data_IF_239453851155
#
_entry.id   IF_239453851155
#
_cell.length_a   1.000
_cell.length_b   1.000
_cell.length_c   1.000
_cell.angle_alpha   90.00
_cell.angle_beta   90.00
_cell.angle_gamma   90.00
#
_symmetry.space_group_name_H-M   'P 1'
#
loop_
_entity.id
_entity.type
_entity.pdbx_description
1 polymer ?
#
# COMPACT_ATOMS: atom_id res chain seq x y z
N UNK A 1 -14.15 15.71 -25.60
CA UNK A 1 -12.66 15.56 -25.09
C UNK A 1 -12.87 14.89 -23.23
N UNK A 2 -13.43 15.72 -22.44
CA UNK A 2 -13.20 16.06 -21.11
C UNK A 2 -13.94 15.24 -20.77
N UNK A 3 -15.08 13.95 -21.05
CA UNK A 3 -15.62 12.71 -20.74
C UNK A 3 -14.70 11.36 -20.69
N UNK A 4 -14.05 11.67 -21.77
CA UNK A 4 -12.81 10.35 -22.25
C UNK A 4 -11.88 10.45 -21.58
N UNK A 5 -11.55 11.87 -20.74
CA UNK A 5 -10.38 12.38 -19.97
C UNK A 5 -10.42 11.85 -19.05
N UNK A 6 -11.61 12.10 -18.61
CA UNK A 6 -12.39 11.57 -16.75
C UNK A 6 -12.86 9.92 -16.66
N UNK A 7 -13.15 9.49 -17.74
CA UNK A 7 -12.96 8.01 -17.73
C UNK A 7 -12.44 7.31 -18.04
N UNK A 8 -10.58 7.96 -18.26
CA UNK A 8 -9.09 7.51 -18.38
C UNK A 8 -8.54 7.94 -17.36
N UNK A 9 -9.02 8.88 -16.38
CA UNK A 9 -8.80 8.90 -14.97
C UNK A 9 -9.16 7.82 -14.02
N UNK A 10 -10.22 7.63 -14.13
CA UNK A 10 -11.13 6.95 -13.21
C UNK A 10 -10.80 5.65 -13.44
N UNK A 11 -10.08 5.05 -14.32
CA UNK A 11 -9.96 3.72 -14.94
C UNK A 11 -8.22 3.14 -14.10
N UNK A 12 -7.07 4.29 -14.63
CA UNK A 12 -6.25 4.91 -14.07
C UNK A 12 -6.25 4.34 -12.31
N UNK A 13 -7.31 5.53 -11.70
CA UNK A 13 -7.53 5.22 -10.35
C UNK A 13 -7.77 3.99 -9.94
N UNK A 14 -8.32 3.38 -10.42
CA UNK A 14 -8.99 1.70 -10.24
C UNK A 14 -8.17 0.84 -9.90
N UNK A 15 -7.16 1.02 -11.62
CA UNK A 15 -5.51 0.27 -11.49
C UNK A 15 -5.10 0.60 -10.21
N UNK A 16 -4.69 1.90 -9.97
CA UNK A 16 -3.98 2.07 -8.32
C UNK A 16 -4.52 1.56 -7.04
N UNK A 17 -6.07 1.27 -6.91
CA UNK A 17 -6.78 0.83 -6.18
C UNK A 17 -6.30 -0.63 -5.75
N UNK A 18 -6.63 -1.28 -7.20
CA UNK A 18 -6.14 -2.95 -7.36
C UNK A 18 -4.61 -3.07 -7.38
N UNK A 19 -3.65 -2.32 -7.49
CA UNK A 19 -2.49 -2.37 -7.21
C UNK A 19 -2.27 -2.20 -5.65
N UNK A 20 -3.28 -1.49 -4.82
CA UNK A 20 -2.95 -1.48 -3.23
C UNK A 20 -3.22 -3.09 -2.61
N UNK A 21 -4.27 -3.61 -3.21
CA UNK A 21 -5.12 -4.84 -2.70
C UNK A 21 -4.03 -5.79 -2.64
N UNK A 22 -2.78 -5.76 -3.55
CA UNK A 22 -1.90 -6.78 -3.69
C UNK A 22 -0.86 -6.79 -2.41
N UNK A 23 -1.15 -5.63 -1.71
CA UNK A 23 -0.23 -5.34 -0.52
C UNK A 23 -1.24 -5.64 0.59
N UNK A 24 -2.79 -5.78 0.75
CA UNK A 24 -3.76 -6.01 1.91
C UNK A 24 -3.07 -6.69 2.82
N UNK A 25 -2.40 -8.10 2.22
CA UNK A 25 -2.35 -9.09 3.40
C UNK A 25 -0.44 -8.48 4.01
N UNK A 26 -0.01 -7.51 3.79
CA UNK A 26 1.17 -7.12 3.97
C UNK A 26 0.84 -6.04 5.40
N UNK A 27 2.08 -7.00 6.72
CA UNK A 27 1.98 -6.36 7.79
C UNK A 27 3.52 -6.63 8.33
N UNK A 28 3.82 -5.05 8.72
CA UNK A 28 5.57 -5.09 9.70
C UNK A 28 4.98 -4.26 10.60
N UNK A 29 6.54 -5.15 11.56
CA UNK A 29 6.33 -4.35 13.15
C UNK A 29 7.67 -3.81 12.81
N UNK A 30 7.43 -2.85 13.14
CA UNK A 30 9.10 -2.01 13.59
C UNK A 30 9.81 -2.32 14.88
N UNK A 31 10.85 -2.61 15.41
CA UNK A 31 11.33 -2.63 16.36
C UNK A 31 12.33 -1.54 16.94
N UNK A 32 12.75 -1.73 18.08
CA UNK A 32 14.05 -0.86 18.34
C UNK A 32 15.13 -1.54 18.07
N UNK A 33 16.48 -1.05 17.39
CA UNK A 33 17.33 -1.94 17.12
C UNK A 33 18.01 -2.69 17.47
N UNK A 34 17.93 -3.76 16.95
CA UNK A 34 18.46 -5.27 17.18
C UNK A 34 17.72 -6.17 18.63
N UNK A 35 16.43 -5.31 19.10
CA UNK A 35 15.15 -5.96 19.94
C UNK A 35 14.90 -7.05 19.70
N UNK A 36 14.69 -7.67 18.60
CA UNK A 36 14.21 -9.14 18.20
C UNK A 36 14.80 -10.05 18.13
N UNK A 37 14.94 -10.83 19.38
CA UNK A 37 16.02 -12.19 19.52
C UNK A 37 16.50 -13.03 17.99
N UNK A 38 17.17 -13.63 17.10
CA UNK A 38 16.91 -14.70 16.56
C UNK A 38 15.74 -16.29 17.40
N UNK A 39 16.30 -16.54 18.61
CA UNK A 39 15.94 -17.62 18.80
C UNK A 39 14.16 -17.42 19.31
N UNK A 40 13.44 -16.24 19.52
CA UNK A 40 12.22 -15.63 19.61
C UNK A 40 11.38 -15.90 18.54
N UNK A 41 12.38 -15.39 17.05
CA UNK A 41 11.71 -16.01 15.88
C UNK A 41 11.68 -16.99 15.87
N UNK A 42 12.32 -18.36 15.80
CA UNK A 42 12.51 -19.64 15.69
C UNK A 42 11.54 -20.24 16.63
N UNK A 43 11.35 -19.83 17.92
CA UNK A 43 9.59 -20.12 18.65
C UNK A 43 8.94 -19.42 17.99
N UNK A 44 8.46 -18.53 17.34
CA UNK A 44 7.68 -18.10 16.57
C UNK A 44 7.38 -19.13 15.87
N UNK A 45 8.64 -19.42 14.51
CA UNK A 45 8.36 -19.88 13.36
C UNK A 45 8.04 -21.76 13.46
N UNK A 46 8.18 -22.06 14.69
CA UNK A 46 7.97 -23.10 15.14
C UNK A 46 6.28 -23.85 15.64
N UNK A 47 5.93 -22.36 15.63
CA UNK A 47 4.68 -22.76 16.58
C UNK A 47 3.07 -22.64 15.13
N UNK A 48 1.95 -23.57 15.83
CA UNK A 48 0.90 -23.80 15.14
C UNK A 48 0.42 -22.40 14.63
N UNK A 49 0.62 -21.20 15.13
CA UNK A 49 0.12 -19.57 14.52
C UNK A 49 1.18 -19.23 12.93
N UNK A 50 2.31 -19.59 13.22
CA UNK A 50 2.88 -19.04 12.08
C UNK A 50 2.56 -19.84 10.58
N UNK A 51 1.95 -20.86 10.73
CA UNK A 51 1.54 -22.01 9.87
C UNK A 51 0.43 -21.54 9.19
N UNK A 52 -0.30 -20.28 10.04
CA UNK A 52 -1.41 -19.83 9.51
C UNK A 52 -0.99 -18.24 8.21
N UNK A 53 0.44 -17.76 8.70
CA UNK A 53 0.94 -16.95 7.89
C UNK A 53 1.24 -17.68 6.09
N UNK A 54 1.19 -16.64 5.31
CA UNK A 54 1.46 -17.28 4.09
C UNK A 54 3.22 -16.96 4.05
N UNK A 55 3.91 -16.07 4.42
CA UNK A 55 4.78 -15.97 4.86
C UNK A 55 5.63 -15.03 5.91
N UNK A 56 6.83 -15.49 6.66
CA UNK A 56 7.26 -14.79 7.52
C UNK A 56 9.07 -14.01 7.48
N UNK A 57 9.37 -13.17 8.09
CA UNK A 57 10.79 -12.83 7.85
C UNK A 57 11.26 -11.76 8.82
N UNK A 58 11.95 -12.02 9.63
CA UNK A 58 12.49 -10.95 9.93
C UNK A 58 14.16 -10.38 9.47
N UNK A 59 14.14 -8.72 9.80
CA UNK A 59 14.97 -8.34 9.17
C UNK A 59 16.25 -7.70 10.19
N UNK A 60 17.56 -7.22 9.48
CA UNK A 60 18.28 -5.90 10.04
C UNK A 60 18.99 -5.37 9.33
N UNK A 61 19.19 -3.54 9.54
CA UNK A 61 19.30 -3.32 8.29
C UNK A 61 20.92 -3.07 8.78
N UNK A 62 21.72 -2.89 7.39
CA UNK A 62 22.96 -2.45 7.97
C UNK A 62 23.26 -1.47 6.96
N UNK A 63 22.49 -0.54 7.04
CA UNK A 63 22.88 0.53 5.69
C UNK A 63 23.03 0.56 4.39
N UNK A 64 23.72 1.61 3.94
CA UNK A 64 24.20 1.71 2.38
C UNK A 64 25.54 1.13 3.23
N UNK A 65 25.91 -0.12 1.85
CA UNK A 65 27.19 -0.69 1.99
C UNK A 65 27.90 -0.43 0.72
N UNK A 66 29.27 -0.73 -0.01
CA UNK A 66 29.64 -0.50 -0.86
C UNK A 66 29.46 -1.98 -1.37
N UNK A 67 29.12 -2.16 -2.91
CA UNK A 67 29.26 -3.66 -3.39
C UNK A 67 30.33 -3.74 -4.26
N UNK A 68 31.17 -4.62 -4.39
CA UNK A 68 32.26 -4.89 -5.36
C UNK A 68 32.33 -6.07 -6.30
N UNK A 69 31.59 -5.71 -7.38
CA UNK A 69 31.95 -6.95 -8.64
C UNK A 69 33.31 -7.42 -8.63
N UNK A 70 34.21 -8.40 -8.62
CA UNK A 70 35.55 -9.08 -8.19
C UNK A 70 35.94 -8.96 -9.91
N UNK A 71 34.95 -9.85 -10.91
CA UNK A 71 35.33 -9.65 -12.22
C UNK A 71 35.19 -8.90 -13.13
N UNK A 72 34.33 -7.62 -12.49
CA UNK A 72 34.36 -6.53 -13.39
C UNK A 72 35.11 -5.73 -13.07
N UNK A 73 35.54 -5.52 -11.42
CA UNK A 73 36.15 -4.23 -10.71
C UNK A 73 35.21 -3.16 -10.10
N UNK A 74 33.95 -3.02 -10.66
CA UNK A 74 32.91 -1.88 -10.56
C UNK A 74 32.25 -2.45 -9.40
N UNK A 75 32.12 -0.83 -8.85
CA UNK A 75 31.35 -1.07 -7.56
C UNK A 75 30.07 -0.08 -7.52
N UNK A 76 29.13 -0.77 -6.56
CA UNK A 76 28.15 0.15 -6.79
C UNK A 76 27.59 0.21 -5.01
N UNK A 77 26.98 1.73 -4.31
CA UNK A 77 26.00 1.73 -3.24
C UNK A 77 25.29 1.21 -3.04
N UNK A 78 24.45 0.28 -2.15
CA UNK A 78 23.57 -0.61 -1.53
C UNK A 78 22.87 -0.86 -0.65
N UNK A 79 22.06 -0.25 -0.03
CA UNK A 79 21.24 -0.57 1.21
C UNK A 79 21.09 -2.12 1.25
N UNK A 80 21.88 -2.64 2.81
CA UNK A 80 22.21 -3.96 2.39
C UNK A 80 21.30 -4.67 4.26
N UNK A 81 20.24 -5.85 3.56
CA UNK A 81 20.09 -6.25 4.46
C UNK A 81 20.20 -7.46 5.02
N UNK A 82 20.28 -8.37 6.51
CA UNK A 82 19.96 -9.28 6.88
C UNK A 82 19.11 -9.95 7.13
N UNK A 83 18.32 -10.94 6.45
CA UNK A 83 17.06 -11.43 6.55
C UNK A 83 17.29 -13.03 6.82
N UNK A 84 16.60 -13.42 7.86
CA UNK A 84 15.77 -14.74 8.27
C UNK A 84 14.43 -15.41 8.20
N UNK A 85 14.03 -16.06 7.47
CA UNK A 85 12.61 -16.54 7.21
C UNK A 85 12.94 -16.12 5.35
N UNK A 86 11.40 -16.69 5.16
CA UNK A 86 11.27 -16.11 3.62
C UNK A 86 11.12 -14.29 3.18
N UNK A 87 12.36 -13.81 2.61
CA UNK A 87 12.14 -12.64 1.81
C UNK A 87 11.01 -11.81 1.26
N UNK A 88 10.30 -12.97 0.68
CA UNK A 88 9.01 -12.37 -0.15
C UNK A 88 7.93 -11.95 1.14
N UNK A 89 7.82 -12.00 2.57
CA UNK A 89 7.47 -11.23 3.23
C UNK A 89 7.77 -10.14 3.28
N UNK A 90 8.84 -9.90 3.35
CA UNK A 90 9.43 -8.05 3.27
C UNK A 90 9.46 -7.42 2.00
N UNK A 91 9.86 -8.17 0.97
CA UNK A 91 9.97 -7.69 -0.05
C UNK A 91 8.67 -8.21 -1.49
N UNK A 92 7.89 -8.55 -1.24
CA UNK A 92 6.90 -9.11 -2.09
C UNK A 92 7.25 -10.01 -2.67
N UNK A 93 6.34 -10.38 -3.75
CA UNK A 93 6.91 -11.61 -4.99
C UNK A 93 7.30 -10.49 -6.22
N UNK A 94 8.73 -10.11 -5.86
CA UNK A 94 9.59 -9.37 -6.62
C UNK A 94 10.72 -10.32 -7.46
N UNK A 95 11.23 -11.57 -7.54
CA UNK A 95 11.59 -12.24 -7.74
C UNK A 95 11.86 -12.11 -9.46
N UNK A 96 12.44 -11.86 -10.12
CA UNK A 96 12.53 -11.80 -11.49
C UNK A 96 13.61 -12.87 -12.10
N UNK A 97 14.03 -13.19 -11.31
CA UNK A 97 15.52 -14.45 -12.15
C UNK A 97 15.97 -15.24 -10.83
N UNK A 98 16.44 -16.45 -11.37
CA UNK A 98 17.13 -17.06 -10.18
C UNK A 98 16.02 -17.62 -8.98
N UNK A 99 16.34 -17.62 -7.38
CA UNK A 99 15.71 -17.87 -6.48
C UNK A 99 15.79 -17.32 -5.10
N UNK A 100 15.15 -17.31 -4.28
CA UNK A 100 15.44 -16.90 -3.09
C UNK A 100 16.38 -18.00 -2.54
N UNK A 101 17.42 -17.05 -1.32
CA UNK A 101 18.52 -18.44 -0.90
C UNK A 101 17.44 -19.16 0.18
N UNK A 102 18.44 -20.56 0.87
CA UNK A 102 17.41 -21.55 1.47
C UNK A 102 17.97 -20.95 2.54
N UNK A 103 17.50 -21.39 4.38
CA UNK A 103 17.57 -21.01 5.05
C UNK A 103 19.37 -21.47 6.21
N UNK A 104 19.81 -22.63 5.29
CA UNK A 104 20.58 -23.52 5.35
C UNK A 104 22.30 -22.60 4.66
N UNK A 105 21.85 -21.81 3.55
CA UNK A 105 23.24 -20.99 2.92
C UNK A 105 23.40 -19.50 3.65
N UNK A 106 24.70 -19.24 3.49
CA UNK A 106 25.20 -18.42 4.39
C UNK A 106 26.10 -17.42 3.19
N UNK A 107 26.60 -18.00 2.47
CA UNK A 107 27.53 -17.41 1.22
C UNK A 107 26.70 -16.97 -0.03
N UNK A 108 25.76 -16.55 0.43
CA UNK A 108 24.40 -15.76 -1.10
C UNK A 108 23.59 -14.93 -0.66
N UNK A 109 23.39 -14.24 -2.02
CA UNK A 109 22.95 -13.06 -1.84
C UNK A 109 21.66 -13.06 -3.01
N UNK A 110 21.10 -12.28 -2.47
CA UNK A 110 20.10 -11.38 -3.71
C UNK A 110 19.95 -10.02 -3.75
N UNK A 111 19.71 -9.46 -5.13
CA UNK A 111 20.21 -8.24 -5.63
C UNK A 111 19.20 -7.29 -6.59
N UNK A 112 18.84 -6.44 -6.53
CA UNK A 112 17.42 -5.75 -7.43
C UNK A 112 18.66 -5.47 -8.62
N UNK A 113 17.46 -5.49 -9.44
CA UNK A 113 18.01 -5.29 -10.83
C UNK A 113 19.08 -4.09 -11.26
N UNK A 114 18.99 -2.90 -11.02
CA UNK A 114 19.80 -1.88 -10.41
C UNK A 114 21.06 -2.11 -9.85
N UNK A 115 21.19 -2.65 -9.05
CA UNK A 115 22.73 -3.10 -8.69
C UNK A 115 23.25 -4.37 -10.00
N UNK A 116 22.58 -5.27 -10.16
CA UNK A 116 22.95 -5.75 -11.37
C UNK A 116 23.27 -5.16 -12.33
N UNK A 117 22.51 -4.18 -13.22
CA UNK A 117 22.97 -3.68 -14.23
C UNK A 117 24.00 -2.93 -13.99
N UNK A 118 24.00 -2.19 -12.50
CA UNK A 118 25.86 -1.38 -12.20
C UNK A 118 27.07 -2.04 -12.10
N UNK A 119 26.50 -3.39 -11.51
CA UNK A 119 27.76 -3.97 -11.37
C UNK A 119 28.35 -5.20 -12.83
N UNK A 120 27.52 -5.41 -13.17
CA UNK A 120 27.69 -6.41 -14.23
C UNK A 120 27.52 -6.23 -15.81
N UNK A 121 26.35 -4.96 -15.96
CA UNK A 121 25.46 -4.69 -16.92
C UNK A 121 24.96 -5.39 -17.99
N UNK A 122 24.19 -6.05 -16.60
CA UNK A 122 22.85 -7.33 -17.39
C UNK A 122 22.13 -7.23 -16.60
N UNK A 123 20.61 -6.86 -16.80
CA UNK A 123 19.64 -7.59 -15.55
C UNK A 123 19.96 -8.32 -14.69
N UNK A 124 20.19 -9.64 -15.11
CA UNK A 124 19.98 -11.03 -14.58
C UNK A 124 21.71 -11.13 -14.57
N UNK A 125 22.29 -10.88 -13.52
CA UNK A 125 23.48 -11.84 -12.73
C UNK A 125 23.87 -12.87 -12.17
N UNK A 126 22.45 -13.61 -11.54
CA UNK A 126 22.37 -14.76 -11.02
C UNK A 126 23.61 -15.66 -11.33
N UNK A 127 24.39 -16.07 -10.20
CA UNK A 127 25.73 -16.81 -10.36
C UNK A 127 26.79 -16.12 -10.39
N UNK A 128 27.05 -14.77 -10.49
CA UNK A 128 27.81 -14.11 -10.17
C UNK A 128 28.23 -14.00 -8.89
N UNK A 129 29.71 -13.35 -8.54
CA UNK A 129 30.14 -13.07 -7.30
C UNK A 129 30.59 -11.79 -6.71
N UNK A 130 29.88 -11.04 -5.58
CA UNK A 130 30.04 -9.80 -4.89
C UNK A 130 31.22 -10.07 -4.05
N UNK A 131 31.50 -8.93 -3.25
CA UNK A 131 32.17 -8.72 -2.05
C UNK A 131 31.67 -7.46 -1.30
N UNK A 132 31.26 -7.89 -0.32
CA UNK A 132 30.48 -6.49 0.67
C UNK A 132 30.86 -6.99 1.97
N UNK A 133 30.94 -5.79 2.69
CA UNK A 133 31.18 -6.17 4.07
C UNK A 133 32.45 -7.11 4.59
N UNK A 134 33.39 -7.01 3.81
CA UNK A 134 34.91 -7.99 3.80
C UNK A 134 34.40 -9.54 3.64
N UNK A 135 32.65 -9.99 3.26
CA UNK A 135 32.50 -11.18 2.76
C UNK A 135 32.28 -11.87 1.45
N UNK A 136 32.50 -12.45 0.88
CA UNK A 136 32.27 -13.12 -0.44
C UNK A 136 30.82 -13.71 -0.77
N UNK A 137 29.84 -13.36 -1.47
CA UNK A 137 28.84 -13.42 -1.84
C UNK A 137 28.30 -13.93 -3.14
N UNK A 138 27.93 -15.02 -3.49
CA UNK A 138 27.24 -15.42 -4.84
C UNK A 138 25.76 -14.89 -4.92
N UNK A 139 25.55 -14.55 -5.59
CA UNK A 139 24.01 -13.79 -6.38
C UNK A 139 23.27 -14.84 -6.91
N UNK A 140 22.47 -15.44 -6.04
CA UNK A 140 21.13 -16.58 -5.99
C UNK A 140 20.04 -15.86 -7.37
N UNK A 141 19.58 -14.92 -7.25
CA UNK A 141 18.67 -14.29 -7.54
C UNK A 141 18.73 -12.58 -7.37
N UNK A 142 17.47 -12.35 -8.64
CA UNK A 142 17.57 -10.87 -8.91
C UNK A 142 15.70 -10.01 -8.68
N UNK A 143 15.69 -9.23 -8.05
CA UNK A 143 14.62 -8.53 -7.68
C UNK A 143 14.01 -7.36 -9.03
N UNK A 144 12.93 -7.17 -9.05
CA UNK A 144 11.97 -6.01 -9.56
C UNK A 144 12.63 -5.10 -9.05
N UNK A 145 13.64 -4.36 -7.91
CA UNK A 145 13.48 -3.45 -7.42
C UNK A 145 14.62 -2.07 -8.61
N UNK A 146 14.53 -0.81 -8.07
CA UNK A 146 15.39 0.05 -8.59
C UNK A 146 15.81 0.91 -7.58
N UNK A 147 15.69 0.41 -6.13
CA UNK A 147 16.39 0.86 -4.82
C UNK A 147 17.62 1.07 -4.70
N UNK A 148 18.23 0.04 -5.11
CA UNK A 148 19.83 -0.65 -5.05
C UNK A 148 19.99 -1.69 -3.70
N UNK A 149 19.18 -2.35 -3.60
CA UNK A 149 19.18 -3.16 -2.73
C UNK A 149 20.09 -4.22 -2.71
N UNK A 150 20.69 -4.96 -1.19
CA UNK A 150 21.04 -5.98 -1.24
C UNK A 150 20.55 -6.97 -0.26
N UNK A 151 20.28 -8.35 -0.14
CA UNK A 151 19.93 -8.96 1.18
C UNK A 151 20.99 -10.30 1.18
N UNK A 152 21.25 -10.48 2.55
CA UNK A 152 21.98 -11.42 3.02
C UNK A 152 21.24 -12.48 4.16
N UNK A 153 21.65 -13.61 4.29
CA UNK A 153 21.31 -15.27 5.27
C UNK A 153 21.74 -13.91 6.28
N UNK A 154 20.83 -13.73 7.28
CA UNK A 154 21.24 -13.49 8.99
C UNK A 154 22.12 -14.68 9.43
N UNK A 155 23.16 -14.27 10.13
CA UNK A 155 24.68 -15.09 10.65
C UNK A 155 23.85 -15.45 11.90
N UNK A 156 23.62 -16.62 12.53
CA UNK A 156 23.43 -17.08 13.93
C UNK A 156 23.80 -16.24 14.66
N UNK A 157 23.29 -16.33 15.86
CA UNK A 157 23.18 -15.17 16.86
C UNK A 157 22.37 -13.81 16.81
N UNK A 158 21.98 -13.46 15.36
CA UNK A 158 21.82 -11.96 15.28
C UNK A 158 20.41 -11.57 15.91
N UNK A 159 20.63 -10.20 16.28
CA UNK A 159 19.03 -9.69 16.63
C UNK A 159 18.42 -8.73 15.51
N UNK A 160 17.51 -8.70 15.67
CA UNK A 160 16.84 -8.09 14.13
C UNK A 160 16.39 -6.76 14.64
N UNK A 161 15.79 -5.99 13.66
CA UNK A 161 15.31 -4.61 13.98
C UNK A 161 13.49 -4.86 13.65
N UNK A 162 13.01 -5.40 12.81
CA UNK A 162 11.62 -5.42 12.68
C UNK A 162 11.56 -7.36 11.94
N UNK A 163 10.22 -7.54 11.92
CA UNK A 163 9.32 -8.80 11.17
C UNK A 163 7.99 -7.65 9.74
N UNK A 164 8.80 -8.73 9.02
CA UNK A 164 7.34 -8.41 8.00
C UNK A 164 6.86 -9.75 8.22
N UNK A 165 5.29 -9.72 7.59
CA UNK A 165 4.32 -11.44 7.55
C UNK A 165 3.56 -10.63 6.46
N UNK A 166 3.37 -11.91 5.69
CA UNK A 166 2.12 -11.73 4.47
C UNK A 166 1.10 -12.39 5.24
N UNK A 167 -0.06 -11.99 5.11
CA UNK A 167 -1.19 -12.70 5.41
C UNK A 167 -1.71 -13.67 4.61
N UNK A 168 -2.32 -14.86 5.01
CA UNK A 168 -3.08 -15.36 3.72
C UNK A 168 -4.97 -14.68 4.01
N UNK A 169 -5.60 -14.76 3.20
CA UNK A 169 -6.86 -13.75 2.75
C UNK A 169 -7.92 -14.74 4.12
N UNK A 170 -8.14 -15.74 4.53
CA UNK A 170 -8.78 -16.16 5.43
C UNK A 170 -8.23 -15.68 6.95
N UNK A 171 -6.93 -15.15 7.12
CA UNK A 171 -6.19 -15.36 8.41
C UNK A 171 -6.89 -14.77 9.68
N UNK A 172 -6.25 -14.48 10.62
CA UNK A 172 -6.90 -13.95 12.14
C UNK A 172 -6.62 -11.88 11.62
N UNK A 173 -7.79 -11.13 12.44
CA UNK A 173 -6.99 -9.95 12.41
C UNK A 173 -6.00 -9.39 12.46
N UNK A 174 -5.66 -7.98 12.47
CA UNK A 174 -3.99 -7.68 12.29
C UNK A 174 -3.49 -7.28 13.51
N UNK A 175 -4.65 -7.00 15.03
CA UNK A 175 -4.51 -6.75 16.20
C UNK A 175 -4.28 -8.30 16.42
N UNK A 176 -4.79 -9.13 16.13
CA UNK A 176 -4.48 -10.60 16.50
C UNK A 176 -2.79 -11.14 16.17
N UNK A 177 -2.05 -10.86 15.34
CA UNK A 177 -1.60 -11.29 14.67
C UNK A 177 -0.13 -10.38 15.56
N UNK A 178 -0.68 -8.99 15.69
CA UNK A 178 0.44 -8.03 16.16
C UNK A 178 0.44 -8.71 17.92
N UNK A 179 -0.40 -9.00 18.47
CA UNK A 179 -0.41 -9.48 20.00
C UNK A 179 0.13 -10.88 20.04
N UNK A 180 -0.08 -11.94 18.70
CA UNK A 180 1.35 -12.90 18.96
C UNK A 180 2.27 -12.64 18.84
N UNK A 181 2.82 -11.40 18.12
CA UNK A 181 4.17 -10.81 17.55
C UNK A 181 4.24 -10.55 18.85
N UNK A 182 3.92 -9.33 19.71
CA UNK A 182 4.11 -9.12 21.41
C UNK A 182 4.66 -10.17 21.92
N UNK A 183 3.69 -11.32 22.13
CA UNK A 183 4.14 -12.79 23.01
C UNK A 183 5.28 -13.70 22.91
N UNK A 184 5.38 -13.55 21.39
CA UNK A 184 6.77 -14.50 21.04
C UNK A 184 7.75 -13.59 20.67
N UNK A 185 8.23 -12.48 20.34
CA UNK A 185 9.28 -11.32 20.28
C UNK A 185 9.40 -11.12 21.48
N UNK A 186 8.36 -10.11 22.15
CA UNK A 186 8.71 -9.73 23.50
C UNK A 186 9.22 -8.23 22.91
N UNK A 187 9.13 -7.38 23.57
CA UNK A 187 9.56 -5.62 23.43
C UNK A 187 7.45 -5.15 22.74
N UNK A 188 8.42 -3.87 22.83
CA UNK A 188 6.87 -2.57 21.99
C UNK A 188 7.62 -2.66 21.28
N UNK A 189 6.77 -3.09 20.17
CA UNK A 189 6.69 -2.22 18.47
C UNK A 189 7.37 -0.61 18.54
N UNK A 190 7.45 -0.27 17.82
CA UNK A 190 7.54 1.42 17.76
C UNK A 190 6.35 1.62 16.53
N UNK A 191 6.31 0.87 15.18
CA UNK A 191 5.55 0.97 14.31
C UNK A 191 4.56 0.22 13.74
N UNK A 192 3.52 0.07 13.16
CA UNK A 192 2.87 -0.98 12.54
C UNK A 192 2.44 -0.65 11.22
N UNK A 193 2.54 -1.27 10.19
CA UNK A 193 2.62 -0.98 9.11
C UNK A 193 1.53 -2.10 8.31
N UNK A 194 0.56 -1.41 8.33
CA UNK A 194 -0.84 -2.24 7.93
C UNK A 194 -1.01 -2.15 6.67
N UNK A 195 -1.10 -3.08 5.68
CA UNK A 195 -1.11 -3.28 4.54
C UNK A 195 -2.85 -3.24 4.09
N UNK A 196 -3.63 -4.13 5.07
CA UNK A 196 -5.20 -4.14 5.14
C UNK A 196 -5.97 -2.44 5.21
N UNK A 197 -4.81 -1.35 5.79
CA UNK A 197 -5.77 -0.37 6.13
C UNK A 197 -5.75 0.78 5.19
N UNK A 198 -4.53 0.21 4.29
CA UNK A 198 -4.09 1.73 3.34
C UNK A 198 -4.81 0.93 2.30
N UNK A 199 -5.41 -0.46 1.70
CA UNK A 199 -5.88 -0.85 0.61
C UNK A 199 -7.50 -1.22 1.46
N UNK A 200 -7.93 -0.98 1.96
CA UNK A 200 -9.02 -0.70 2.54
C UNK A 200 -9.54 0.77 2.68
N UNK A 201 -8.54 1.43 2.85
CA UNK A 201 -9.19 2.75 2.93
C UNK A 201 -9.02 3.33 1.76
N UNK A 202 -8.13 3.47 0.93
CA UNK A 202 -8.11 3.19 -0.91
C UNK A 202 -9.66 3.10 -1.44
N UNK A 203 -9.65 1.63 -1.19
CA UNK A 203 -11.37 1.39 -1.84
C UNK A 203 -12.28 2.35 -1.54
N UNK A 204 -12.24 2.88 -0.17
CA UNK A 204 -13.37 3.78 0.45
C UNK A 204 -13.21 4.94 -0.29
N UNK A 205 -12.05 5.37 -0.36
CA UNK A 205 -11.86 6.74 -0.79
C UNK A 205 -12.72 6.76 -2.33
N UNK A 206 -11.94 5.92 -3.11
CA UNK A 206 -12.25 5.23 -4.71
C UNK A 206 -13.93 5.34 -4.60
N UNK A 207 -14.12 4.65 -3.64
CA UNK A 207 -15.99 4.59 -3.79
C UNK A 207 -16.78 6.19 -3.31
N UNK A 208 -15.97 6.41 -2.11
CA UNK A 208 -16.83 7.95 -2.05
C UNK A 208 -16.31 8.83 -3.35
N UNK A 209 -15.85 9.03 -3.80
CA UNK A 209 -15.27 9.54 -5.06
C UNK A 209 -16.32 9.38 -5.94
N UNK A 210 -16.23 8.41 -6.21
CA UNK A 210 -17.67 7.90 -7.19
C UNK A 210 -19.32 8.50 -6.62
N UNK A 211 -18.85 8.52 -5.73
CA UNK A 211 -20.87 8.03 -5.07
C UNK A 211 -20.89 9.88 -5.58
N UNK A 212 -19.52 10.65 -5.08
CA UNK A 212 -19.81 12.39 -4.84
C UNK A 212 -20.13 12.61 -6.88
N UNK A 213 -19.06 11.98 -7.53
CA UNK A 213 -19.02 12.12 -9.46
C UNK A 213 -20.93 12.10 -9.56
N UNK A 214 -21.58 10.77 -9.06
CA UNK A 214 -22.31 10.35 -9.46
C UNK A 214 -23.63 11.31 -8.72
N UNK A 215 -23.61 11.53 -7.68
CA UNK A 215 -24.08 12.47 -7.10
C UNK A 215 -24.62 14.01 -8.08
N UNK A 216 -23.32 14.37 -8.08
CA UNK A 216 -23.14 15.71 -8.36
C UNK A 216 -23.81 15.60 -9.97
N UNK A 217 -23.82 14.96 -10.74
CA UNK A 217 -24.33 14.03 -12.52
C UNK A 217 -25.79 14.63 -12.39
N UNK A 218 -26.16 13.08 -11.31
CA UNK A 218 -27.98 13.71 -11.07
C UNK A 218 -28.22 15.26 -10.39
N UNK A 219 -27.68 15.31 -9.67
CA UNK A 219 -28.43 16.88 -9.54
C UNK A 219 -28.00 17.72 -11.05
N UNK A 220 -27.05 17.88 -11.44
CA UNK A 220 -27.00 19.00 -12.40
C UNK A 220 -27.93 18.05 -13.72
N UNK A 221 -28.61 17.02 -13.81
CA UNK A 221 -29.52 16.26 -14.62
C UNK A 221 -30.91 17.41 -13.97
N UNK A 222 -30.94 17.00 -12.55
CA UNK A 222 -32.41 17.44 -11.81
C UNK A 222 -32.77 18.97 -12.37
N UNK A 223 -31.26 19.95 -11.77
CA UNK A 223 -31.52 21.72 -12.16
C UNK A 223 -31.80 21.41 -14.20
N UNK A 224 -31.28 21.04 -14.96
CA UNK A 224 -31.48 20.92 -16.06
C UNK A 224 -32.95 20.57 -16.56
N UNK A 225 -33.48 19.68 -15.85
CA UNK A 225 -34.97 19.10 -16.00
C UNK A 225 -35.84 20.46 -15.89
N UNK A 226 -35.33 20.81 -14.43
CA UNK A 226 -36.66 21.78 -13.98
C UNK A 226 -36.11 23.23 -14.93
N UNK A 227 -35.09 23.37 -15.05
CA UNK A 227 -35.21 25.04 -16.08
C UNK A 227 -35.33 24.53 -17.65
N UNK A 228 -35.77 23.41 -17.72
CA UNK A 228 -36.56 23.24 -19.25
C UNK A 228 -37.65 22.68 -19.06
N UNK A 229 -38.21 23.19 -18.30
CA UNK A 229 -39.58 23.24 -17.85
C UNK A 229 -39.96 21.53 -18.07
N UNK A 230 -39.15 20.57 -18.26
CA UNK A 230 -39.65 19.41 -17.78
C UNK A 230 -40.38 18.92 -16.32
N UNK A 231 -41.19 18.00 -16.08
CA UNK A 231 -42.01 18.15 -15.34
C UNK A 231 -41.48 18.02 -13.73
N UNK A 232 -41.89 18.85 -12.94
CA UNK A 232 -41.20 18.85 -11.79
C UNK A 232 -41.02 17.60 -10.86
N UNK A 233 -41.70 17.02 -11.15
CA UNK A 233 -41.77 15.28 -10.08
C UNK A 233 -40.34 14.41 -11.06
N UNK A 234 -39.92 14.58 -11.86
CA UNK A 234 -38.46 14.66 -12.96
C UNK A 234 -37.39 15.41 -12.39
N UNK A 235 -37.40 16.09 -11.68
CA UNK A 235 -36.72 17.47 -11.16
C UNK A 235 -36.26 16.64 -9.68
N UNK A 236 -37.26 16.38 -9.22
CA UNK A 236 -37.28 15.86 -7.47
C UNK A 236 -36.30 14.77 -7.54
N UNK A 237 -37.27 13.80 -8.64
CA UNK A 237 -36.64 12.32 -8.45
C UNK A 237 -35.14 11.99 -9.07
N UNK A 238 -34.62 12.70 -10.00
CA UNK A 238 -32.77 13.07 -10.15
C UNK A 238 -32.49 13.50 -8.70
N UNK A 239 -32.62 14.39 -8.36
CA UNK A 239 -32.08 14.72 -7.15
C UNK A 239 -32.10 13.90 -6.28
N UNK A 240 -33.02 13.30 -5.85
CA UNK A 240 -33.53 12.12 -4.78
C UNK A 240 -32.34 10.73 -5.72
N UNK A 241 -32.22 10.53 -6.39
CA UNK A 241 -32.01 9.19 -6.45
C UNK A 241 -30.20 9.37 -6.87
N UNK A 242 -30.00 10.66 -6.43
CA UNK A 242 -28.46 11.48 -6.17
C UNK A 242 -28.40 10.93 -5.13
N UNK A 243 -28.87 11.30 -4.35
CA UNK A 243 -28.81 11.16 -3.08
C UNK A 243 -28.31 9.66 -2.81
N UNK A 244 -29.40 8.96 -3.02
CA UNK A 244 -30.01 7.07 -3.01
C UNK A 244 -28.61 6.79 -3.48
N UNK A 245 -28.26 6.98 -4.96
CA UNK A 245 -27.03 6.61 -5.02
C UNK A 245 -25.74 6.49 -4.63
N UNK A 246 -25.68 8.00 -4.01
CA UNK A 246 -24.63 8.23 -2.93
C UNK A 246 -24.52 7.43 -1.89
N UNK A 247 -25.48 7.32 -1.08
CA UNK A 247 -25.39 6.48 0.33
C UNK A 247 -25.27 4.99 0.25
N UNK A 248 -25.84 4.14 -1.28
CA UNK A 248 -25.63 3.14 -1.57
C UNK A 248 -24.07 2.52 -2.02
N UNK A 249 -23.71 3.03 -2.85
CA UNK A 249 -22.20 3.30 -3.61
C UNK A 249 -21.17 3.30 -2.18
N UNK A 250 -21.53 4.21 -0.94
CA UNK A 250 -20.60 4.40 -0.04
C UNK A 250 -21.02 3.03 0.53
N UNK A 251 -21.83 2.71 1.25
CA UNK A 251 -22.24 1.51 1.58
C UNK A 251 -21.42 -0.06 1.28
N UNK A 252 -22.09 -0.13 -0.45
CA UNK A 252 -21.35 -0.62 -0.95
C UNK A 252 -19.23 -0.80 -1.22
N UNK A 253 -19.20 0.33 -1.67
CA UNK A 253 -17.27 0.76 -0.96
C UNK A 253 -17.31 -0.20 0.52
N UNK A 254 -17.61 0.50 1.39
CA UNK A 254 -17.10 0.15 2.87
C UNK A 254 -17.56 -1.89 2.80
N UNK A 255 -18.78 -2.47 2.50
CA UNK A 255 -18.82 -3.71 2.00
C UNK A 255 -17.64 -4.52 1.76
N UNK A 256 -16.96 -4.13 0.52
CA UNK A 256 -16.18 -4.51 -0.33
C UNK A 256 -14.89 -4.14 0.21
N UNK A 257 -14.49 -3.19 0.90
CA UNK A 257 -13.23 -2.68 0.91
C UNK A 257 -12.57 -3.50 1.69
N UNK A 258 -13.02 -4.43 2.29
CA UNK A 258 -12.14 -5.43 2.95
C UNK A 258 -11.62 -5.01 4.24
N UNK A 259 -12.47 -3.50 4.79
CA UNK A 259 -11.65 -3.51 6.35
C UNK A 259 -11.95 -4.46 7.37
N UNK A 260 -10.84 -4.78 7.94
CA UNK A 260 -10.62 -5.12 8.88
C UNK A 260 -11.26 -5.45 10.37
N UNK A 261 -12.15 -6.60 11.04
CA UNK A 261 -12.77 -5.88 12.32
C UNK A 261 -12.26 -5.20 13.04
N UNK A 262 -10.91 -5.27 13.20
CA UNK A 262 -10.02 -4.05 13.84
C UNK A 262 -10.15 -2.83 13.86
N UNK A 263 -10.61 -2.28 12.70
CA UNK A 263 -11.73 -0.90 12.56
C UNK A 263 -12.97 -0.61 12.73
N UNK A 264 -13.76 -1.81 13.21
CA UNK A 264 -15.39 -1.64 13.87
C UNK A 264 -15.18 -1.86 15.40
N UNK A 265 -15.60 -0.44 15.77
CA UNK A 265 -16.39 -0.35 17.10
C UNK A 265 -17.18 -1.92 17.72
N UNK A 266 -17.18 -2.34 19.05
CA UNK A 266 -18.05 -3.20 19.43
C UNK A 266 -19.63 -2.62 19.64
N UNK A 267 -19.47 -1.07 19.58
CA UNK A 267 -20.60 -0.62 19.81
C UNK A 267 -20.39 0.92 18.46
N UNK A 268 -21.64 1.22 18.00
CA UNK A 268 -21.39 2.60 17.34
C UNK A 268 -21.46 4.16 18.03
N UNK A 269 -21.78 3.82 19.46
CA UNK A 269 -21.90 5.02 20.27
C UNK A 269 -20.72 5.31 21.07
N UNK A 270 -19.50 3.76 20.82
CA UNK A 270 -18.42 4.48 21.15
C UNK A 270 -17.40 5.38 20.57
N UNK A 271 -17.71 6.92 20.90
CA UNK A 271 -16.93 7.88 20.10
C UNK A 271 -15.69 7.95 20.80
N UNK A 272 -15.44 6.83 22.13
CA UNK A 272 -13.80 7.34 22.78
C UNK A 272 -12.87 5.93 21.67
N UNK A 273 -13.51 4.93 21.07
CA UNK A 273 -12.69 3.86 19.85
C UNK A 273 -12.48 4.74 19.16
N UNK A 274 -13.44 5.86 18.46
CA UNK A 274 -12.77 6.67 16.93
C UNK A 274 -11.92 7.70 17.50
N UNK A 275 -12.46 8.91 18.52
CA UNK A 275 -11.19 9.32 18.53
C UNK A 275 -9.56 8.93 19.09
N UNK A 276 -9.46 7.91 19.77
CA UNK A 276 -8.58 7.12 19.67
C UNK A 276 -7.79 6.22 18.48
N UNK A 277 -8.84 5.64 17.43
CA UNK A 277 -8.57 4.87 16.10
C UNK A 277 -7.76 6.37 15.02
N UNK A 278 -8.76 6.95 15.19
CA UNK A 278 -8.50 8.26 14.50
C UNK A 278 -6.91 8.77 14.58
N UNK A 279 -6.45 9.01 16.37
CA UNK A 279 -5.31 9.62 16.82
C UNK A 279 -4.41 8.49 16.32
N UNK A 280 -4.09 7.34 16.38
CA UNK A 280 -3.33 6.33 16.48
C UNK A 280 -2.69 6.33 14.98
N UNK A 281 -3.96 5.80 14.00
CA UNK A 281 -4.33 5.97 12.42
C UNK A 281 -3.46 7.23 11.89
N UNK A 282 -3.52 8.45 12.68
CA UNK A 282 -3.20 9.51 11.69
C UNK A 282 -1.21 9.96 11.84
N UNK A 283 -1.37 9.39 13.51
CA UNK A 283 0.21 9.12 13.94
C UNK A 283 1.17 7.88 12.73
N UNK A 284 -0.04 6.99 12.62
CA UNK A 284 0.87 5.61 11.76
C UNK A 284 1.00 6.16 10.60
N UNK A 285 0.10 7.31 9.98
CA UNK A 285 0.20 7.99 8.51
C UNK A 285 1.08 8.59 8.50
N UNK A 286 1.40 9.59 9.73
CA UNK A 286 2.82 10.63 9.38
C UNK A 286 4.12 9.83 9.64
N UNK A 287 4.06 8.82 10.34
CA UNK A 287 5.24 7.94 10.64
C UNK A 287 5.57 7.12 9.05
N UNK A 288 4.43 6.72 8.60
CA UNK A 288 4.93 5.95 7.59
C UNK A 288 4.81 6.61 6.38
N UNK A 289 4.54 8.03 6.04
CA UNK A 289 4.92 9.18 5.56
C UNK A 289 6.30 9.30 5.55
N UNK A 290 6.55 9.75 6.43
CA UNK A 290 8.19 10.12 7.05
C UNK A 290 9.16 9.25 6.70
N UNK A 291 8.65 8.09 6.85
CA UNK A 291 10.02 6.92 6.49
C UNK A 291 9.32 5.48 5.93
N UNK A 292 9.73 5.24 5.00
CA UNK A 292 9.46 3.97 4.48
C UNK A 292 10.60 3.07 3.90
N UNK A 293 11.07 1.72 4.77
CA UNK A 293 12.09 0.97 5.16
C UNK A 293 11.96 0.13 3.58
N UNK A 294 11.61 -0.46 2.82
CA UNK A 294 11.30 -0.95 2.06
C UNK A 294 10.46 -0.69 0.67
N UNK A 295 10.40 -1.12 -0.70
CA UNK A 295 9.90 -0.10 -1.68
C UNK A 295 8.23 -0.83 -1.48
N UNK A 296 8.32 -2.29 -1.19
CA UNK A 296 6.84 -2.18 -1.37
C UNK A 296 5.74 -1.70 -0.53
N UNK A 297 6.15 -0.97 0.49
CA UNK A 297 5.87 -0.28 1.62
C UNK A 297 5.76 1.64 0.95
N UNK A 298 6.98 1.76 -0.40
CA UNK A 298 6.88 3.22 -1.21
C UNK A 298 5.68 2.89 -1.90
N UNK A 299 5.80 1.57 -3.11
CA UNK A 299 4.72 1.46 -3.64
C UNK A 299 3.12 1.13 -3.33
N UNK A 300 2.85 0.90 -1.71
CA UNK A 300 1.67 0.54 -1.27
C UNK A 300 1.42 2.57 -0.85
N UNK A 301 2.13 2.99 -0.24
CA UNK A 301 1.88 4.51 -0.06
C UNK A 301 1.63 5.33 -1.19
N UNK A 302 2.42 5.22 -2.44
CA UNK A 302 2.09 6.08 -3.35
C UNK A 302 0.99 5.82 -3.71
N UNK A 303 0.65 4.52 -3.99
CA UNK A 303 -0.73 4.41 -4.67
C UNK A 303 -1.97 4.79 -3.84
N UNK A 304 -1.83 4.44 -3.00
CA UNK A 304 -2.73 5.38 -1.48
C UNK A 304 -2.43 6.52 -2.12
N UNK A 305 -1.75 7.55 -2.30
CA UNK A 305 -2.03 8.61 -2.00
C UNK A 305 -2.16 9.46 -3.56
N UNK A 306 -2.27 8.35 -4.39
CA UNK A 306 -2.59 8.60 -5.84
C UNK A 306 -3.82 9.02 -5.80
N UNK A 307 -4.68 7.53 -4.53
CA UNK A 307 -6.31 7.84 -5.23
C UNK A 307 -6.62 8.51 -4.19
N UNK A 308 -5.72 8.65 -3.01
CA UNK A 308 -6.50 10.58 -1.84
C UNK A 308 -6.34 11.40 -2.77
N UNK A 309 -5.45 11.72 -3.97
CA UNK A 309 -5.28 13.14 -4.42
C UNK A 309 -6.38 13.03 -5.83
N UNK A 310 -5.71 12.31 -6.26
CA UNK A 310 -6.38 11.72 -7.50
C UNK A 310 -8.41 11.78 -7.67
N UNK A 311 -8.90 11.11 -6.62
CA UNK A 311 -10.57 11.38 -6.15
C UNK A 311 -10.61 12.54 -5.93
N UNK A 312 -10.44 13.28 -5.40
CA UNK A 312 -10.63 14.76 -5.07
C UNK A 312 -10.11 15.70 -6.06
N UNK A 313 -9.25 15.54 -6.79
CA UNK A 313 -9.43 16.13 -8.04
C UNK A 313 -9.89 16.14 -9.04
N UNK A 314 -10.42 14.77 -9.34
CA UNK A 314 -11.90 14.25 -10.04
C UNK A 314 -13.32 15.15 -9.99
N UNK A 315 -13.26 15.28 -8.63
CA UNK A 315 -14.57 15.31 -8.19
C UNK A 315 -14.88 16.54 -7.98
N UNK A 316 -13.94 17.96 -8.04
CA UNK A 316 -13.28 19.34 -8.03
C UNK A 316 -13.45 19.55 -9.71
N UNK A 317 -13.27 19.04 -10.61
CA UNK A 317 -13.15 19.11 -12.22
C UNK A 317 -14.46 18.73 -12.74
N UNK A 318 -15.46 17.90 -11.79
CA UNK A 318 -17.00 17.60 -11.95
C UNK A 318 -17.90 18.80 -11.68
N UNK A 319 -17.53 19.24 -10.00
CA UNK A 319 -18.21 20.30 -9.73
C UNK A 319 -17.67 21.26 -10.46
N UNK A 320 -17.09 21.59 -11.06
CA UNK A 320 -16.41 22.85 -11.41
C UNK A 320 -16.79 22.91 -12.89
N UNK A 321 -17.28 21.69 -13.82
CA UNK A 321 -17.51 21.79 -15.15
C UNK A 321 -19.33 21.81 -15.05
N UNK A 322 -19.67 21.55 -14.10
CA UNK A 322 -21.77 21.59 -13.73
C UNK A 322 -21.47 22.83 -13.32
N UNK A 323 -20.69 23.77 -12.47
CA UNK A 323 -20.89 24.77 -12.30
C UNK A 323 -20.69 25.98 -13.37
N UNK A 324 -20.22 25.78 -14.49
CA UNK A 324 -19.72 26.67 -15.60
C UNK A 324 -21.07 26.26 -16.32
N UNK A 325 -21.65 24.95 -16.65
CA UNK A 325 -22.71 24.71 -17.28
C UNK A 325 -23.95 25.36 -16.75
N UNK A 326 -24.08 25.03 -15.52
CA UNK A 326 -25.27 26.03 -15.30
C UNK A 326 -25.49 27.61 -15.27
N UNK A 327 -23.67 28.37 -14.61
CA UNK A 327 -23.89 29.79 -15.48
C UNK A 327 -23.68 29.89 -16.68
N UNK A 328 -23.53 29.45 -17.63
CA UNK A 328 -23.43 29.61 -18.94
C UNK A 328 -25.19 29.66 -19.48
N UNK A 329 -25.47 28.72 -19.27
CA UNK A 329 -27.10 28.20 -19.28
C UNK A 329 -27.85 29.82 -18.98
N UNK A 330 -27.27 30.06 -17.32
CA UNK A 330 -28.20 31.17 -17.36
C UNK A 330 -27.81 32.69 -17.87
N UNK A 331 -26.43 32.73 -18.55
CA UNK A 331 -26.05 34.15 -19.26
C UNK A 331 -26.94 34.24 -20.83
N UNK A 332 -26.79 32.83 -21.19
CA UNK A 332 -28.09 32.90 -22.55
C UNK A 332 -29.36 33.13 -22.63
N UNK A 333 -29.68 32.74 -21.15
CA UNK A 333 -31.13 33.18 -21.01
C UNK A 333 -31.30 34.68 -21.00
N UNK A 334 -30.85 35.26 -20.33
CA UNK A 334 -30.30 36.69 -19.68
C UNK A 334 -30.58 37.33 -20.98
N UNK A 335 -29.23 36.94 -22.08
CA UNK A 335 -29.34 37.67 -23.48
C UNK A 335 -30.82 37.19 -24.58
N UNK A 336 -31.23 36.45 -24.18
CA UNK A 336 -32.82 35.93 -24.75
C UNK A 336 -33.57 37.05 -24.45
N UNK A 337 -33.77 37.85 -23.31
CA UNK A 337 -34.67 38.32 -22.61
C UNK A 337 -35.14 39.92 -22.72
N UNK A 338 -33.50 40.14 -23.40
CA UNK A 338 -33.54 41.54 -23.95
C UNK A 338 -33.88 42.27 -25.26
N UNK A 339 -34.44 41.04 -26.46
CA UNK A 339 -35.24 41.34 -27.82
C UNK A 339 -36.61 41.50 -27.73
#
# INVERSE_FOLDING_TARGET
MLAAALILADLWLLGRTQAAETYSGYLSLRYQEGMVPEESFDQLMDSEEAKKLASAAVWKNHGRKEISAEQTGRKQQADCYSIKGQPEAVFGKTLQSGRYFLSSETDVCLLDQKTSIALFGVKDASGNVIQTGGKTYRITGILSGEEAVCMIPAEKGSAFDGISVQRKTDSKSVQSIVSMMEVYLGGSHKEIIDGQFYSATAKIIFAVSQAMLCAALCIAAGVYAKKNRKPAVLSRCLVAAGWIMLLVIVILGIMFSGLGRDYLPTYWSDFEFFSSLWKTKTEAVRQFAAFQQFWPEQELYNNWRLVMGGGAAMTAVAAIGTLYGIVGLRQYRTGQTQI
#
